data_IF_793936872941
#
_entry.id   IF_793936872941
#
_cell.length_a   1.000
_cell.length_b   1.000
_cell.length_c   1.000
_cell.angle_alpha   90.00
_cell.angle_beta   90.00
_cell.angle_gamma   90.00
#
_symmetry.space_group_name_H-M   'P 1'
#
loop_
_entity.id
_entity.type
_entity.pdbx_description
1 polymer ?
#
# COMPACT_ATOMS: atom_id res chain seq x y z
N UNK A 1 -4.49 5.76 8.23
CA UNK A 1 -3.95 4.41 8.41
C UNK A 1 -3.88 3.87 9.68
N UNK A 2 -3.62 2.59 10.07
CA UNK A 2 -3.56 1.88 11.17
C UNK A 2 -1.85 1.72 11.60
N UNK A 3 -1.06 1.97 12.57
CA UNK A 3 -0.42 1.55 13.43
C UNK A 3 -0.18 -0.16 13.40
N UNK A 4 0.40 -0.67 12.55
CA UNK A 4 0.30 -2.34 12.81
C UNK A 4 0.85 -2.59 14.11
N UNK A 5 2.15 -2.27 14.63
CA UNK A 5 2.54 -2.37 15.64
C UNK A 5 2.01 -2.37 16.90
N UNK A 6 1.25 -1.76 17.48
CA UNK A 6 0.17 -1.02 18.18
C UNK A 6 -0.99 -1.91 17.61
N UNK A 7 -1.64 -2.85 17.04
CA UNK A 7 -2.50 -3.29 16.67
C UNK A 7 -2.95 -5.25 17.27
N UNK A 8 -2.44 -5.67 18.15
CA UNK A 8 -2.16 -6.90 18.60
C UNK A 8 -2.05 -8.22 17.89
N UNK A 9 -1.21 -7.81 16.77
CA UNK A 9 -0.52 -8.62 15.88
C UNK A 9 0.37 -9.14 16.24
N UNK A 10 1.00 -10.44 15.70
CA UNK A 10 2.08 -11.13 15.86
C UNK A 10 3.10 -11.13 14.56
N UNK A 11 4.10 -10.23 15.27
CA UNK A 11 5.03 -9.52 14.43
C UNK A 11 5.97 -10.65 13.55
N UNK A 12 6.19 -11.24 12.57
CA UNK A 12 6.64 -12.07 12.11
C UNK A 12 7.88 -11.07 10.93
N UNK A 13 8.08 -9.85 11.44
CA UNK A 13 8.90 -8.67 10.47
C UNK A 13 8.91 -7.22 11.07
N UNK A 14 9.22 -7.28 12.81
CA UNK A 14 8.90 -5.48 13.45
C UNK A 14 9.90 -5.12 12.88
N UNK A 15 10.66 -5.34 11.60
CA UNK A 15 11.78 -4.02 11.27
C UNK A 15 10.85 -2.92 10.20
N UNK A 16 9.53 -3.43 10.01
CA UNK A 16 8.96 -2.98 8.44
C UNK A 16 7.93 -1.64 9.35
N UNK A 17 7.98 -1.68 10.50
CA UNK A 17 6.85 -0.16 11.09
C UNK A 17 5.98 -0.02 10.13
N UNK A 18 4.92 -0.86 9.76
CA UNK A 18 4.23 -0.82 9.01
C UNK A 18 2.74 -0.06 9.44
N UNK A 19 2.24 0.71 8.56
CA UNK A 19 0.97 1.16 8.55
C UNK A 19 0.31 0.99 6.89
N UNK A 20 -0.95 0.32 7.87
CA UNK A 20 -2.03 -0.16 7.10
C UNK A 20 -2.81 0.88 6.68
N UNK A 21 -2.89 0.74 5.19
CA UNK A 21 -3.90 2.17 4.48
C UNK A 21 -5.16 1.27 4.24
N UNK A 22 -6.01 1.14 5.05
CA UNK A 22 -7.38 0.77 4.87
C UNK A 22 -8.04 1.44 3.91
N UNK A 23 -8.62 0.64 3.23
CA UNK A 23 -9.01 0.90 1.38
C UNK A 23 -8.48 1.55 1.04
N UNK A 24 -7.05 1.69 0.98
CA UNK A 24 -5.60 1.89 -0.04
C UNK A 24 -5.32 3.57 -0.09
N UNK A 25 -4.70 3.89 -0.42
CA UNK A 25 -4.04 4.92 -0.56
C UNK A 25 -4.21 5.97 -1.40
N UNK A 26 -4.75 7.63 -1.63
CA UNK A 26 -4.92 8.13 -2.95
C UNK A 26 -4.10 8.65 -3.41
N UNK A 27 -4.28 8.90 -4.69
CA UNK A 27 -3.05 9.76 -5.79
C UNK A 27 -2.73 10.80 -5.41
N UNK A 28 -3.77 11.92 -5.10
CA UNK A 28 -3.42 13.41 -4.42
C UNK A 28 -2.75 13.21 -3.03
N UNK A 29 -2.48 11.75 -1.95
CA UNK A 29 -2.01 11.37 -1.15
C UNK A 29 -0.62 10.82 -1.62
N UNK A 30 -0.31 10.45 -2.36
CA UNK A 30 1.14 10.24 -2.62
C UNK A 30 1.87 11.99 -2.61
N UNK A 31 3.23 12.05 -1.97
CA UNK A 31 3.59 13.03 -2.36
C UNK A 31 5.08 13.27 -3.12
N UNK A 32 5.56 12.20 -3.03
CA UNK A 32 6.70 11.51 -4.40
C UNK A 32 7.06 9.87 -4.38
N UNK A 33 7.74 9.68 -5.99
CA UNK A 33 7.88 8.14 -5.55
C UNK A 33 9.55 8.51 -6.05
N UNK A 34 10.07 7.17 -6.86
CA UNK A 34 11.56 6.89 -6.92
C UNK A 34 11.47 5.53 -7.79
N UNK A 35 12.36 5.78 -8.85
CA UNK A 35 11.96 5.11 -9.71
C UNK A 35 13.50 4.03 -9.63
N UNK A 36 13.37 2.68 -8.73
CA UNK A 36 14.06 1.76 -8.97
C UNK A 36 14.21 0.66 -9.97
N UNK A 37 15.54 0.64 -10.91
CA UNK A 37 16.01 -0.30 -11.90
C UNK A 37 15.59 -1.55 -11.86
N UNK A 38 15.06 -2.53 -12.41
CA UNK A 38 14.67 -3.88 -11.91
C UNK A 38 16.42 -4.74 -11.30
N UNK A 39 17.30 -4.32 -11.97
CA UNK A 39 18.46 -4.87 -12.01
C UNK A 39 19.38 -3.88 -11.05
N UNK A 40 18.87 -3.34 -10.76
CA UNK A 40 19.90 -2.43 -9.58
C UNK A 40 20.04 -2.91 -8.49
N UNK A 41 21.78 -3.02 -8.21
CA UNK A 41 22.38 -3.43 -6.92
C UNK A 41 21.73 -2.83 -5.44
N UNK A 42 20.74 -1.58 -5.13
CA UNK A 42 19.97 -1.25 -4.63
C UNK A 42 18.61 -2.12 -4.01
N UNK A 43 18.71 -2.87 -4.60
CA UNK A 43 17.58 -4.02 -4.50
C UNK A 43 18.47 -5.09 -3.76
N UNK A 44 19.13 -5.49 -3.31
CA UNK A 44 20.47 -6.19 -2.60
C UNK A 44 20.29 -5.42 -1.20
N UNK A 45 19.88 -4.55 -0.79
CA UNK A 45 20.43 -4.10 0.74
C UNK A 45 19.71 -5.03 1.80
N UNK A 46 20.23 -5.25 2.85
CA UNK A 46 19.62 -5.83 3.62
C UNK A 46 18.78 -5.09 4.82
N UNK A 47 17.84 -5.74 5.66
CA UNK A 47 16.80 -5.22 6.25
C UNK A 47 17.50 -4.08 7.30
N UNK A 48 18.59 -3.80 7.48
CA UNK A 48 19.65 -3.52 8.62
C UNK A 48 19.83 -1.75 7.41
N UNK A 49 20.32 -1.93 6.42
CA UNK A 49 20.12 -0.78 5.28
C UNK A 49 18.96 -0.16 5.09
N UNK A 50 17.95 -0.76 4.91
CA UNK A 50 16.70 -0.27 4.41
C UNK A 50 15.95 0.34 5.83
N UNK A 51 16.14 0.13 6.83
CA UNK A 51 15.46 0.39 7.81
C UNK A 51 16.69 1.81 8.64
N UNK A 52 17.95 2.25 7.77
CA UNK A 52 18.91 3.21 8.27
C UNK A 52 18.05 4.08 7.09
N UNK A 53 17.85 3.57 6.02
CA UNK A 53 17.13 4.82 5.16
C UNK A 53 15.81 5.02 5.21
N UNK A 54 15.20 4.70 6.07
CA UNK A 54 13.92 5.92 6.92
C UNK A 54 13.51 6.88 6.44
N UNK A 55 14.65 7.79 6.58
CA UNK A 55 14.69 9.65 6.54
C UNK A 55 15.45 9.65 4.72
N UNK A 56 14.73 10.65 4.17
CA UNK A 56 14.78 10.52 3.35
C UNK A 56 16.60 11.36 2.72
N UNK A 57 16.66 11.86 3.51
CA UNK A 57 18.23 12.53 3.40
C UNK A 57 19.31 11.49 3.80
N UNK A 58 19.23 10.42 4.66
CA UNK A 58 20.09 9.57 4.65
C UNK A 58 20.48 8.52 3.45
N UNK A 59 19.44 8.41 2.79
CA UNK A 59 19.04 7.26 1.49
C UNK A 59 20.16 8.61 0.50
N UNK A 60 19.22 9.86 0.12
CA UNK A 60 19.77 10.22 -0.98
C UNK A 60 21.52 10.62 -0.90
N UNK A 61 22.03 11.06 0.18
CA UNK A 61 23.07 11.19 0.53
C UNK A 61 24.14 10.18 0.44
N UNK A 62 23.47 8.93 -0.04
CA UNK A 62 24.42 7.81 -0.69
C UNK A 62 23.72 7.48 -2.17
N UNK A 63 22.96 7.85 -2.38
CA UNK A 63 22.08 7.32 -3.56
C UNK A 63 21.65 8.48 -3.92
N UNK A 64 23.04 9.67 -4.39
CA UNK A 64 22.52 10.83 -5.60
C UNK A 64 21.81 10.71 -6.56
N UNK A 65 21.76 9.87 -7.32
CA UNK A 65 21.31 9.35 -8.40
C UNK A 65 19.78 8.69 -8.55
N UNK A 66 19.04 8.54 -7.51
CA UNK A 66 17.64 8.46 -7.68
C UNK A 66 17.65 9.32 -6.76
N UNK A 67 17.04 10.85 -7.53
CA UNK A 67 16.13 12.11 -6.93
C UNK A 67 14.74 11.24 -6.62
N UNK A 68 13.97 11.91 -5.70
CA UNK A 68 13.04 11.68 -5.39
C UNK A 68 12.47 12.81 -6.62
N UNK A 69 11.46 11.98 -7.70
CA UNK A 69 10.16 12.82 -8.41
C UNK A 69 8.80 13.20 -7.73
N UNK A 70 8.63 14.27 -7.39
CA UNK A 70 7.40 15.19 -7.16
C UNK A 70 6.27 15.09 -7.41
N UNK A 71 5.20 14.68 -7.00
CA UNK A 71 4.03 14.32 -7.13
C UNK A 71 3.13 15.85 -7.44
N UNK A 72 2.82 16.55 -8.62
CA UNK A 72 2.47 17.56 -8.69
C UNK A 72 0.63 17.61 -8.45
N UNK A 73 0.26 16.33 -8.03
CA UNK A 73 -1.30 16.18 -7.81
C UNK A 73 -0.94 15.88 -6.25
N UNK A 74 -0.34 15.95 -5.18
CA UNK A 74 0.07 15.92 -3.89
C UNK A 74 -1.02 16.88 -3.11
N UNK A 75 -1.60 16.45 -2.41
CA UNK A 75 -2.61 18.06 -1.75
C UNK A 75 -1.91 18.18 -0.06
N UNK A 76 -1.20 18.94 -0.15
CA UNK A 76 -0.08 19.39 1.01
C UNK A 76 -1.07 19.95 1.68
N UNK A 77 -2.81 20.68 1.61
CA UNK A 77 -3.01 21.56 1.99
C UNK A 77 -4.17 20.40 2.84
N UNK A 78 -4.77 19.50 2.67
CA UNK A 78 -5.03 18.55 2.82
C UNK A 78 -4.65 17.81 4.13
N UNK A 79 -3.31 16.66 3.28
CA UNK A 79 -2.64 15.67 4.04
C UNK A 79 -1.42 16.44 4.49
N UNK A 80 -0.49 17.51 4.63
CA UNK A 80 0.48 17.64 5.18
C UNK A 80 0.70 17.87 6.67
N UNK A 81 -0.38 17.64 7.30
CA UNK A 81 -0.51 18.19 8.83
C UNK A 81 -0.81 17.23 9.44
N UNK A 82 -1.53 15.72 8.56
CA UNK A 82 -2.20 14.59 9.06
C UNK A 82 -1.12 13.78 9.47
N UNK A 83 -1.04 12.75 10.21
CA UNK A 83 -0.33 11.44 10.32
C UNK A 83 -1.20 9.99 10.96
N UNK A 84 -0.32 9.22 10.65
CA UNK A 84 -0.84 8.16 11.04
C UNK A 84 -1.82 8.11 12.45
N UNK A 85 -2.58 7.25 12.35
CA UNK A 85 -3.61 7.04 13.62
C UNK A 85 -2.98 5.96 14.38
N UNK A 86 -3.29 5.74 16.05
CA UNK A 86 -2.68 4.62 16.56
C UNK A 86 -3.18 3.13 15.93
N UNK A 87 -2.64 2.37 16.64
CA UNK A 87 -3.28 0.87 16.26
C UNK A 87 -4.55 0.51 16.30
N UNK A 88 -5.34 -0.49 15.76
CA UNK A 88 -6.61 -0.62 16.07
C UNK A 88 -6.51 -2.31 16.11
N UNK A 89 -6.25 -2.91 17.59
CA UNK A 89 -6.73 -4.31 17.64
C UNK A 89 -7.72 -5.00 17.02
N UNK A 90 -8.94 -4.12 17.01
CA UNK A 90 -10.52 -4.84 16.49
C UNK A 90 -10.26 -5.05 14.65
N UNK A 91 -9.49 -4.91 14.23
CA UNK A 91 -8.54 -4.91 12.76
C UNK A 91 -7.78 -6.07 12.66
N UNK A 92 -7.26 -6.59 13.65
CA UNK A 92 -6.14 -7.33 13.51
C UNK A 92 -6.63 -9.10 13.37
N UNK A 93 -8.02 -9.12 12.66
CA UNK A 93 -8.23 -10.32 11.57
C UNK A 93 -7.93 -11.46 12.58
N UNK A 94 -6.34 -11.68 13.46
CA UNK A 94 -6.17 -12.78 13.96
C UNK A 94 -7.57 -13.92 14.71
N UNK A 95 -7.06 -14.86 15.12
CA UNK A 95 -8.64 -15.70 16.02
C UNK A 95 -7.98 -15.22 17.54
N UNK A 96 -7.00 -14.86 18.05
CA UNK A 96 -7.31 -13.63 19.35
C UNK A 96 -7.86 -12.80 19.52
N UNK A 97 -7.98 -12.01 18.28
CA UNK A 97 -8.82 -10.59 18.75
C UNK A 97 -10.03 -10.99 18.05
N UNK A 98 -10.63 -11.62 17.09
CA UNK A 98 -11.53 -12.02 16.66
C UNK A 98 -12.56 -12.41 18.27
N UNK A 99 -11.84 -12.79 18.71
CA UNK A 99 -12.48 -14.07 20.13
C UNK A 99 -12.82 -13.22 20.86
N UNK A 100 -11.55 -12.06 21.64
CA UNK A 100 -11.56 -10.82 22.35
C UNK A 100 -12.61 -9.43 21.86
N UNK A 101 -12.95 -9.66 20.32
CA UNK A 101 -14.19 -8.68 20.34
C UNK A 101 -15.13 -8.79 19.13
N UNK A 102 -15.97 -10.03 19.50
CA UNK A 102 -17.12 -10.47 19.07
C UNK A 102 -18.85 -9.90 18.71
N UNK A 103 -18.08 -8.51 19.29
CA UNK A 103 -19.49 -7.87 18.46
C UNK A 103 -19.95 -7.54 17.42
N UNK A 104 -18.79 -7.47 16.73
CA UNK A 104 -19.04 -6.80 15.29
C UNK A 104 -18.08 -7.56 13.83
N UNK A 105 -18.42 -8.24 12.55
CA UNK A 105 -17.20 -8.37 12.05
C UNK A 105 -16.50 -7.59 11.51
N UNK A 106 -15.18 -8.40 11.21
CA UNK A 106 -13.76 -7.53 10.62
C UNK A 106 -14.22 -6.38 9.77
N UNK A 107 -14.96 -6.83 8.89
CA UNK A 107 -15.93 -5.35 8.04
C UNK A 107 -16.86 -4.62 8.88
N UNK A 108 -17.43 -5.06 9.35
CA UNK A 108 -17.99 -3.76 10.25
C UNK A 108 -17.03 -3.22 11.59
N UNK A 109 -15.88 -3.88 11.93
CA UNK A 109 -14.73 -2.89 12.27
C UNK A 109 -14.46 -1.83 11.66
N UNK A 110 -13.99 -2.34 10.18
CA UNK A 110 -13.47 -1.35 8.97
C UNK A 110 -14.26 -0.28 8.90
N UNK A 111 -15.60 -0.28 9.05
CA UNK A 111 -16.40 0.63 8.57
C UNK A 111 -16.09 1.37 9.69
N UNK A 112 -16.80 0.90 10.98
CA UNK A 112 -16.87 1.77 12.17
C UNK A 112 -15.33 3.20 12.15
N UNK A 113 -14.06 1.98 11.81
CA UNK A 113 -12.80 2.98 12.02
C UNK A 113 -12.82 3.99 10.67
N UNK A 114 -13.60 3.80 9.66
CA UNK A 114 -13.82 4.57 8.85
C UNK A 114 -14.71 6.07 8.69
N UNK A 115 -15.72 5.25 9.59
CA UNK A 115 -16.33 6.84 10.01
C UNK A 115 -16.13 7.36 10.76
N UNK A 116 -14.84 6.72 11.88
CA UNK A 116 -14.71 7.79 12.74
C UNK A 116 -13.20 8.95 11.92
N UNK A 117 -12.47 7.91 11.09
CA UNK A 117 -10.84 8.61 11.15
C UNK A 117 -11.12 8.76 9.41
N UNK A 118 -12.12 8.33 8.19
CA UNK A 118 -12.38 8.59 6.79
C UNK A 118 -12.43 9.69 6.39
N UNK A 119 -12.75 11.06 7.11
CA UNK A 119 -12.68 12.16 6.32
C UNK A 119 -12.05 12.64 5.26
N UNK A 120 -10.30 12.41 6.31
CA UNK A 120 -9.04 12.71 5.70
C UNK A 120 -8.93 12.40 4.13
N UNK A 121 -9.51 11.16 4.05
CA UNK A 121 -10.07 10.13 2.52
C UNK A 121 -10.76 10.47 1.68
N UNK A 122 -11.67 11.35 2.09
CA UNK A 122 -13.53 11.30 1.78
C UNK A 122 -14.21 10.30 1.74
N UNK A 123 -13.97 9.40 2.68
CA UNK A 123 -14.97 8.50 3.10
C UNK A 123 -16.62 9.03 3.17
N UNK A 124 -17.07 7.78 2.27
CA UNK A 124 -18.71 8.24 2.06
C UNK A 124 -19.41 7.00 2.65
N UNK A 125 -19.05 5.95 3.73
CA UNK A 125 -19.87 5.21 4.69
C UNK A 125 -19.41 3.97 3.57
N UNK A 126 -18.55 3.79 2.48
CA UNK A 126 -18.74 2.33 2.02
C UNK A 126 -17.27 2.46 0.99
N UNK A 127 -17.04 0.72 1.20
CA UNK A 127 -15.88 0.99 0.19
C UNK A 127 -15.98 0.17 -1.08
N UNK A 128 -15.39 0.84 -2.18
CA UNK A 128 -14.04 1.26 -2.40
C UNK A 128 -14.05 2.64 -2.19
N UNK A 129 -12.74 3.56 -1.67
CA UNK A 129 -12.44 4.96 -1.46
C UNK A 129 -12.42 5.48 -3.16
N UNK A 130 -13.46 6.25 -2.78
CA UNK A 130 -13.62 7.68 -4.08
C UNK A 130 -12.39 7.59 -4.89
N UNK A 131 -11.19 7.62 -5.96
CA UNK A 131 -9.67 7.80 -6.21
C UNK A 131 -10.28 9.06 -6.52
N UNK A 132 -9.22 10.16 -6.88
CA UNK A 132 -9.60 11.10 -7.67
C UNK A 132 -8.73 10.84 -8.93
N UNK A 133 -9.71 10.63 -9.52
CA UNK A 133 -8.90 10.75 -11.48
C UNK A 133 -8.18 11.68 -11.60
N UNK A 134 -6.73 11.00 -11.94
CA UNK A 134 -5.47 11.82 -11.98
C UNK A 134 -5.69 12.91 -13.58
N UNK A 135 -5.67 14.04 -13.39
CA UNK A 135 -5.56 14.83 -14.74
C UNK A 135 -4.48 14.36 -15.50
N UNK A 136 -3.18 13.98 -15.05
CA UNK A 136 -2.28 13.03 -15.79
C UNK A 136 -2.35 12.22 -16.60
N UNK A 137 -3.43 11.32 -16.75
CA UNK A 137 -4.03 10.08 -16.85
C UNK A 137 -5.15 10.18 -18.43
N UNK A 138 -5.94 11.32 -18.30
CA UNK A 138 -6.56 11.86 -19.28
C UNK A 138 -8.03 10.82 -19.36
N UNK A 139 -8.32 10.27 -18.18
CA UNK A 139 -9.93 9.45 -17.98
C UNK A 139 -11.00 10.15 -17.91
N UNK A 140 -11.48 10.86 -18.55
CA UNK A 140 -12.52 11.60 -18.89
C UNK A 140 -13.53 9.91 -19.52
N UNK A 141 -14.42 9.87 -18.53
CA UNK A 141 -15.56 9.19 -18.82
C UNK A 141 -15.58 8.15 -20.01
N UNK A 142 -14.60 6.93 -19.18
CA UNK A 142 -15.25 5.76 -19.90
C UNK A 142 -15.56 4.47 -19.10
N UNK A 143 -16.92 4.12 -18.73
CA UNK A 143 -17.41 2.63 -19.33
C UNK A 143 -15.77 1.47 -19.12
N UNK A 144 -15.44 1.33 -17.87
CA UNK A 144 -14.13 0.40 -18.25
C UNK A 144 -14.36 -0.90 -19.20
N UNK A 145 -13.58 -0.52 -19.99
CA UNK A 145 -13.43 -1.71 -21.02
C UNK A 145 -12.07 -2.49 -20.24
N UNK A 146 -12.01 -3.56 -20.62
CA UNK A 146 -11.84 -4.83 -20.09
C UNK A 146 -10.23 -4.29 -20.43
N UNK A 147 -8.87 -3.45 -20.37
CA UNK A 147 -7.93 -3.34 -20.58
C UNK A 147 -6.84 -4.16 -19.53
N UNK A 148 -6.36 -5.23 -19.83
CA UNK A 148 -5.63 -4.89 -21.35
C UNK A 148 -3.86 -4.60 -20.30
N UNK A 149 -3.24 -4.88 -19.44
CA UNK A 149 -2.40 -4.91 -19.11
C UNK A 149 -1.58 -5.49 -20.33
N UNK A 150 -0.42 -5.40 -20.05
CA UNK A 150 0.30 -5.94 -21.37
C UNK A 150 1.09 -6.89 -20.07
N UNK A 151 0.60 -8.46 -20.75
CA UNK A 151 0.21 -9.78 -19.98
C UNK A 151 2.25 -9.73 -20.49
N UNK A 152 3.02 -9.82 -19.57
CA UNK A 152 4.14 -10.40 -20.37
C UNK A 152 3.90 -11.77 -20.72
N UNK A 153 4.50 -11.89 -22.23
CA UNK A 153 4.52 -12.98 -23.04
C UNK A 153 3.96 -14.02 -22.58
N UNK A 154 2.99 -14.87 -22.88
CA UNK A 154 2.13 -16.20 -22.21
C UNK A 154 3.54 -17.13 -22.31
N UNK A 155 3.67 -17.88 -21.11
CA UNK A 155 4.39 -19.20 -21.38
C UNK A 155 4.08 -20.00 -22.63
N UNK A 156 4.73 -20.25 -23.41
CA UNK A 156 3.85 -21.44 -24.48
C UNK A 156 3.18 -23.04 -24.39
N UNK A 157 2.80 -23.19 -24.82
CA UNK A 157 1.97 -24.63 -24.45
C UNK A 157 3.14 -25.42 -23.90
N UNK A 158 2.89 -25.78 -22.68
CA UNK A 158 3.52 -26.83 -21.61
C UNK A 158 3.58 -28.24 -22.53
N UNK A 159 4.77 -28.92 -23.05
CA UNK A 159 5.05 -29.81 -24.06
C UNK A 159 5.39 -30.90 -22.52
N UNK A 160 4.59 -31.74 -22.80
CA UNK A 160 3.92 -32.79 -21.81
C UNK A 160 5.32 -33.28 -21.86
N UNK A 161 5.80 -33.96 -20.27
CA UNK A 161 6.97 -34.81 -20.48
C UNK A 161 6.82 -36.03 -21.53
N UNK A 162 7.85 -36.72 -22.01
CA UNK A 162 8.03 -37.95 -22.46
C UNK A 162 7.12 -39.17 -21.51
N UNK A 163 6.17 -39.92 -22.03
CA UNK A 163 6.10 -41.12 -21.49
C UNK A 163 7.35 -41.87 -21.27
N UNK A 164 7.39 -42.22 -20.05
CA UNK A 164 8.25 -43.61 -20.40
C UNK A 164 8.01 -45.01 -20.45
N UNK A 165 8.44 -45.52 -22.01
CA UNK A 165 7.68 -46.74 -22.38
C UNK A 165 8.28 -48.23 -21.10
N UNK A 166 7.72 -49.05 -20.61
CA UNK A 166 7.85 -49.91 -19.63
C UNK A 166 8.46 -50.74 -20.75
#
# INVERSE_FOLDING_TARGET
MVDLDLSDMDFKFGFEEELSALGGVRWDQVEAWMHIPTNDPIRALDGEEIHNFREPDAFLTRYPEYPWVDNDEYNSTRFGALTAGPGEPRLAGNKAAVAKYPQKTLEQWAVDFMDRNGAAVAWKGKFPLDQPISSAWGVTNRTVPAAGFPLGSEPGPEVPPPVADH
#
